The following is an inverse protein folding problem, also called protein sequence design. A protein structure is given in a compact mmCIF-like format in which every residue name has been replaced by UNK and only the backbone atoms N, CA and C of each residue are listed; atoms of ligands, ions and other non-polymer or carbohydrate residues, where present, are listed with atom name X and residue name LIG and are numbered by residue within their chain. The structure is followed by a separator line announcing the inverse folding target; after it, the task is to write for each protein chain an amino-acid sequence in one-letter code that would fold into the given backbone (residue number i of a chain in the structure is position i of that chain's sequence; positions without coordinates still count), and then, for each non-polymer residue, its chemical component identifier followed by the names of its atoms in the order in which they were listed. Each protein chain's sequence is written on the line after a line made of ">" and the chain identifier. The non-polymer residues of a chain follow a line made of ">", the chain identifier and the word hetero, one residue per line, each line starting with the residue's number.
data_IF_117461241805
#
_entry.id   IF_117461241805
#
_cell.length_a   1.000
_cell.length_b   1.000
_cell.length_c   1.000
_cell.angle_alpha   90.00
_cell.angle_beta   90.00
_cell.angle_gamma   90.00
#
_symmetry.space_group_name_H-M   'P 1'
#
loop_
_entity.id
_entity.type
_entity.pdbx_description
1 polymer ?
#
# COMPACT_ATOMS: atom_id res chain seq x y z
N UNK A 1 -1.63 8.75 -60.76
CA UNK A 1 -1.43 7.13 -61.43
C UNK A 1 0.59 7.01 -60.87
N UNK A 2 0.46 6.72 -59.44
CA UNK A 2 2.07 6.71 -58.77
C UNK A 2 2.28 5.35 -58.36
N UNK A 3 2.97 5.03 -58.98
CA UNK A 3 3.56 3.43 -58.46
C UNK A 3 4.36 3.17 -57.49
N UNK A 4 3.67 2.16 -56.67
CA UNK A 4 4.57 1.55 -55.38
C UNK A 4 5.72 1.11 -56.00
N UNK A 5 6.63 0.57 -55.04
CA UNK A 5 7.36 -0.50 -54.34
C UNK A 5 8.44 -0.57 -53.49
N UNK A 6 8.51 -0.85 -52.24
CA UNK A 6 9.53 -1.36 -51.93
C UNK A 6 10.94 -2.00 -52.59
N UNK A 7 11.81 -1.66 -51.33
CA UNK A 7 13.05 -2.44 -51.06
C UNK A 7 13.30 -2.89 -49.67
N UNK A 8 13.68 -4.23 -49.08
CA UNK A 8 14.04 -4.36 -47.85
C UNK A 8 15.72 -4.61 -47.80
N UNK A 9 16.56 -4.29 -47.30
CA UNK A 9 17.87 -5.41 -46.71
C UNK A 9 18.89 -4.41 -46.18
N UNK A 10 19.14 -4.73 -44.39
CA UNK A 10 20.50 -5.15 -43.93
C UNK A 10 21.98 -5.12 -44.57
N UNK A 11 22.71 -4.22 -43.90
CA UNK A 11 24.16 -4.92 -43.93
C UNK A 11 24.70 -3.75 -42.72
N UNK A 12 25.22 -4.61 -41.98
CA UNK A 12 26.13 -4.32 -41.22
C UNK A 12 27.97 -4.85 -41.39
N UNK A 13 28.78 -3.82 -40.61
CA UNK A 13 30.21 -3.99 -40.68
C UNK A 13 30.86 -2.74 -40.71
N UNK A 14 31.66 -2.00 -39.85
CA UNK A 14 32.11 -2.57 -38.99
C UNK A 14 33.78 -1.84 -38.89
N UNK A 15 34.26 -1.20 -37.82
CA UNK A 15 35.80 -1.41 -37.51
C UNK A 15 35.89 0.51 -37.06
N UNK A 16 36.22 0.72 -35.49
CA UNK A 16 37.42 0.89 -34.85
C UNK A 16 38.12 2.29 -35.04
N UNK A 17 38.25 3.17 -34.50
CA UNK A 17 39.03 3.30 -32.48
C UNK A 17 38.72 5.21 -33.01
N UNK A 18 39.14 5.43 -31.32
CA UNK A 18 39.47 5.14 -30.01
C UNK A 18 38.98 6.00 -28.60
N UNK A 19 38.57 5.15 -27.39
CA UNK A 19 38.78 6.60 -26.55
C UNK A 19 37.50 7.24 -25.68
N UNK A 20 37.12 7.00 -25.01
CA UNK A 20 36.16 7.26 -24.05
C UNK A 20 35.46 6.31 -22.97
N UNK A 21 36.41 6.39 -21.93
CA UNK A 21 36.34 5.95 -20.43
C UNK A 21 34.64 6.31 -20.40
N UNK A 22 33.55 5.73 -20.22
CA UNK A 22 32.04 6.08 -19.60
C UNK A 22 32.67 5.63 -17.71
N UNK A 23 32.88 7.41 -17.51
CA UNK A 23 32.74 7.00 -15.96
C UNK A 23 31.57 7.30 -15.91
N UNK A 24 30.95 6.57 -15.21
CA UNK A 24 28.85 6.61 -14.72
C UNK A 24 29.36 7.29 -13.48
N UNK A 25 28.83 9.12 -13.59
CA UNK A 25 28.98 9.74 -12.47
C UNK A 25 27.68 9.25 -12.19
N UNK A 26 28.52 9.34 -10.39
CA UNK A 26 27.54 9.09 -9.06
C UNK A 26 26.27 10.01 -9.00
N UNK A 27 25.29 9.31 -9.13
CA UNK A 27 24.18 10.51 -8.34
C UNK A 27 24.45 10.92 -7.47
N UNK A 28 24.29 12.63 -7.32
CA UNK A 28 24.66 12.97 -5.59
C UNK A 28 23.48 12.57 -4.60
N UNK A 29 24.54 12.42 -3.39
CA UNK A 29 23.34 11.63 -2.40
C UNK A 29 22.32 13.50 -1.81
N UNK A 30 21.15 13.36 -2.42
CA UNK A 30 20.04 14.34 -2.75
C UNK A 30 19.76 14.01 -1.35
N UNK A 31 20.52 14.84 -0.42
CA UNK A 31 19.88 15.37 1.27
C UNK A 31 18.58 16.02 1.11
N UNK A 32 17.64 15.37 1.51
CA UNK A 32 16.28 15.74 1.19
C UNK A 32 16.67 17.82 2.20
N UNK A 33 16.57 18.41 1.30
CA UNK A 33 16.68 19.79 1.86
C UNK A 33 15.29 20.22 2.75
N UNK A 34 15.15 20.25 3.63
CA UNK A 34 13.94 20.64 4.32
C UNK A 34 14.23 23.01 4.42
N UNK A 35 13.02 23.09 3.58
CA UNK A 35 13.00 24.34 3.22
C UNK A 35 13.05 25.10 5.17
N UNK A 36 14.29 25.55 5.02
CA UNK A 36 14.59 26.78 6.18
C UNK A 36 13.15 27.51 7.40
N UNK A 37 12.92 27.10 8.16
CA UNK A 37 11.47 27.49 8.94
C UNK A 37 11.42 29.11 9.36
N UNK A 38 10.83 30.43 8.50
CA UNK A 38 10.73 31.09 8.15
C UNK A 38 9.14 31.32 9.59
N UNK A 39 9.42 31.54 10.76
CA UNK A 39 8.57 31.74 11.77
C UNK A 39 7.22 30.91 11.36
N UNK A 40 7.20 30.24 12.24
CA UNK A 40 6.18 28.76 12.69
C UNK A 40 4.51 29.93 13.30
N UNK A 41 4.23 30.93 12.61
CA UNK A 41 2.85 31.47 12.86
C UNK A 41 2.05 30.43 12.88
N UNK A 42 1.45 30.46 14.26
CA UNK A 42 0.22 29.25 14.69
C UNK A 42 -1.25 29.42 13.95
N UNK A 43 -0.98 28.67 12.89
CA UNK A 43 -2.44 29.33 11.96
C UNK A 43 -3.59 28.16 12.77
N UNK A 44 -4.66 28.05 13.31
CA UNK A 44 -5.49 27.51 13.27
C UNK A 44 -6.17 26.40 12.62
N UNK A 45 -5.58 24.86 12.53
CA UNK A 45 -5.81 24.02 11.99
C UNK A 45 -7.31 23.79 11.79
N UNK A 46 -8.11 24.87 10.63
CA UNK A 46 -9.48 24.66 10.62
C UNK A 46 -9.83 22.87 10.60
N UNK A 47 -9.90 21.76 11.39
CA UNK A 47 -10.73 20.72 11.34
C UNK A 47 -12.48 21.53 10.37
N UNK A 48 -12.17 21.24 9.37
CA UNK A 48 -13.02 21.25 8.74
C UNK A 48 -13.28 20.33 7.55
N UNK A 49 -14.61 19.66 7.66
CA UNK A 49 -14.51 18.42 6.16
C UNK A 49 -14.62 19.34 5.22
N UNK A 50 -13.56 17.94 4.25
CA UNK A 50 -13.72 18.81 2.59
C UNK A 50 -15.06 18.77 2.51
N UNK A 51 -15.31 19.90 2.09
CA UNK A 51 -17.08 20.54 1.82
C UNK A 51 -16.48 19.39 -0.25
N UNK A 52 -17.35 18.58 0.17
CA UNK A 52 -17.56 17.72 -1.50
C UNK A 52 -18.86 18.92 -1.73
N UNK A 53 -18.65 19.47 -1.94
CA UNK A 53 -19.58 20.01 -2.93
C UNK A 53 -18.80 20.12 -4.48
N UNK A 54 -19.84 20.21 -5.47
CA UNK A 54 -19.44 19.94 -6.93
C UNK A 54 -17.62 20.76 -7.35
N UNK A 55 -17.93 22.17 -7.34
CA UNK A 55 -17.00 22.87 -7.56
C UNK A 55 -15.24 22.99 -6.84
N UNK A 56 -15.38 22.20 -5.84
CA UNK A 56 -14.24 22.24 -4.91
C UNK A 56 -13.78 21.31 -4.67
N UNK A 57 -14.16 19.81 -5.45
CA UNK A 57 -14.10 18.20 -5.98
C UNK A 57 -13.09 18.49 -6.88
N UNK A 58 -13.82 19.04 -8.22
CA UNK A 58 -12.99 18.97 -9.95
C UNK A 58 -11.40 19.26 -9.34
N UNK A 59 -10.67 18.51 -10.43
CA UNK A 59 -9.38 18.65 -10.29
C UNK A 59 -8.64 18.13 -9.03
N UNK A 60 -8.62 17.91 -7.82
CA UNK A 60 -8.06 17.47 -6.84
C UNK A 60 -7.63 15.98 -7.39
N UNK A 61 -6.47 15.87 -6.99
CA UNK A 61 -5.64 14.13 -7.36
C UNK A 61 -5.46 13.94 -6.39
N UNK A 62 -6.06 12.38 -6.50
CA UNK A 62 -6.16 11.01 -5.31
C UNK A 62 -4.78 9.87 -5.72
N UNK A 63 -3.47 9.70 -5.11
CA UNK A 63 -3.02 8.64 -5.49
C UNK A 63 -3.32 7.22 -4.74
N UNK A 64 -3.60 6.39 -5.09
CA UNK A 64 -3.54 5.15 -4.43
C UNK A 64 -2.43 3.97 -4.87
N UNK A 65 -1.79 3.29 -3.56
CA UNK A 65 -1.05 2.33 -3.75
C UNK A 65 -1.66 1.06 -3.94
N UNK A 66 -1.06 -0.32 -4.50
CA UNK A 66 -1.61 -1.05 -4.68
C UNK A 66 -3.06 -1.19 -5.09
N UNK A 67 -3.73 -0.39 -6.69
CA UNK A 67 -4.23 -0.02 -6.86
C UNK A 67 -4.75 -0.90 -8.05
N UNK A 68 -3.94 -1.53 -8.73
CA UNK A 68 -4.19 -3.37 -9.02
C UNK A 68 -5.38 -3.75 -9.42
N UNK A 69 -6.06 -4.25 -8.06
CA UNK A 69 -7.31 -5.23 -8.00
C UNK A 69 -7.72 -4.87 -6.21
N UNK A 70 -8.91 -5.46 -6.09
CA UNK A 70 -9.25 -5.77 -4.43
C UNK A 70 -9.81 -4.09 -3.98
N UNK A 71 -9.25 -4.06 -2.76
CA UNK A 71 -9.66 -2.35 -2.11
C UNK A 71 -9.05 -1.44 -2.81
N UNK A 72 -7.68 -1.44 -3.43
CA UNK A 72 -7.17 -0.35 -4.26
C UNK A 72 -8.09 -0.06 -5.28
N UNK A 73 -8.02 -0.74 -6.54
CA UNK A 73 -8.97 -0.91 -7.16
C UNK A 73 -10.30 0.08 -7.08
N UNK A 74 -11.11 -0.67 -6.41
CA UNK A 74 -12.61 -0.43 -5.57
C UNK A 74 -12.23 0.97 -4.78
N UNK A 75 -11.37 1.75 -4.47
CA UNK A 75 -10.81 2.95 -3.62
C UNK A 75 -10.78 3.87 -5.08
N UNK A 76 -9.89 3.56 -5.81
CA UNK A 76 -9.58 4.21 -6.96
C UNK A 76 -10.73 4.56 -7.49
N UNK A 77 -11.32 3.70 -8.26
CA UNK A 77 -13.17 4.11 -8.59
C UNK A 77 -13.97 4.80 -7.49
N UNK A 78 -13.66 4.71 -6.97
CA UNK A 78 -14.99 5.47 -5.42
C UNK A 78 -14.40 6.84 -5.48
N UNK A 79 -12.87 6.74 -5.44
CA UNK A 79 -12.81 8.20 -5.63
C UNK A 79 -12.77 8.98 -6.90
N UNK A 80 -12.46 8.60 -8.07
CA UNK A 80 -12.89 8.87 -9.39
C UNK A 80 -14.57 9.14 -9.90
N UNK A 81 -14.99 8.31 -8.81
CA UNK A 81 -17.01 8.86 -9.28
C UNK A 81 -16.78 10.10 -7.91
N UNK A 82 -16.23 10.16 -7.38
CA UNK A 82 -16.31 11.56 -6.58
C UNK A 82 -16.31 12.76 -7.15
N UNK A 83 -15.05 12.62 -8.36
CA UNK A 83 -15.02 13.92 -9.06
C UNK A 83 -13.21 14.30 -9.23
N UNK A 84 -12.21 13.25 -8.58
CA UNK A 84 -11.19 13.33 -7.91
C UNK A 84 -10.39 12.34 -9.24
N UNK A 85 -9.16 13.28 -9.98
CA UNK A 85 -8.47 12.33 -10.74
C UNK A 85 -7.40 11.38 -9.91
N UNK A 86 -6.87 10.18 -10.83
CA UNK A 86 -6.52 9.06 -9.55
C UNK A 86 -5.99 9.05 -10.78
N UNK A 87 -4.24 8.54 -10.07
CA UNK A 87 -2.87 8.39 -9.78
C UNK A 87 -3.05 7.02 -9.51
N UNK A 88 -2.73 5.88 -10.29
CA UNK A 88 -3.28 3.91 -10.03
C UNK A 88 -1.51 3.54 -9.71
N UNK A 89 -1.15 3.11 -8.80
CA UNK A 89 0.49 2.92 -8.50
C UNK A 89 0.12 1.48 -7.91
N UNK A 90 1.15 0.69 -8.83
CA UNK A 90 1.30 -0.68 -8.34
C UNK A 90 2.32 -1.80 -9.23
N UNK A 91 2.46 -2.83 -8.97
CA UNK A 91 3.49 -3.57 -10.05
C UNK A 91 2.89 -4.39 -10.93
N UNK A 92 1.58 -3.98 -11.50
CA UNK A 92 1.14 -4.58 -13.09
C UNK A 92 0.23 -3.75 -13.65
N UNK A 93 1.62 -3.11 -14.74
CA UNK A 93 0.39 -1.89 -15.50
C UNK A 93 -0.20 -2.40 -16.27
N UNK A 94 -0.46 -3.26 -16.68
CA UNK A 94 -1.42 -3.34 -17.67
C UNK A 94 -2.46 -3.88 -17.16
N UNK A 95 -3.00 -4.26 -15.86
CA UNK A 95 -4.00 -4.32 -14.91
C UNK A 95 -4.02 -3.10 -14.57
N UNK A 96 -3.29 -1.97 -14.10
CA UNK A 96 -3.46 -0.80 -13.84
C UNK A 96 -3.97 -0.03 -14.26
N UNK A 97 -3.65 0.07 -16.14
CA UNK A 97 -4.78 0.73 -17.00
C UNK A 97 -5.49 -0.05 -17.39
N UNK A 98 -5.78 -1.39 -17.16
CA UNK A 98 -7.25 -1.62 -17.15
C UNK A 98 -8.64 -0.88 -16.15
N UNK A 99 -7.79 -1.02 -14.84
CA UNK A 99 -8.61 -0.12 -13.83
C UNK A 99 -9.02 1.37 -14.18
N UNK A 100 -7.56 2.22 -15.08
CA UNK A 100 -7.96 3.33 -14.94
C UNK A 100 -8.72 4.00 -16.58
N UNK A 101 -9.03 2.95 -17.64
CA UNK A 101 -9.54 3.32 -18.59
C UNK A 101 -11.18 3.06 -18.10
N UNK A 102 -11.48 2.05 -16.88
CA UNK A 102 -12.68 2.31 -16.28
C UNK A 102 -12.76 3.42 -15.36
N UNK A 103 -11.86 4.24 -15.32
CA UNK A 103 -12.14 5.37 -14.55
C UNK A 103 -13.16 6.84 -15.07
N UNK A 104 -13.88 7.52 -14.58
CA UNK A 104 -14.61 8.40 -15.20
C UNK A 104 -13.60 9.74 -15.53
N UNK A 105 -12.63 9.73 -14.80
CA UNK A 105 -11.90 10.68 -14.75
C UNK A 105 -10.84 10.86 -14.68
N UNK A 106 -9.98 11.83 -15.13
CA UNK A 106 -8.22 11.65 -15.73
C UNK A 106 -7.50 10.55 -14.80
N UNK A 107 -7.01 9.61 -15.21
CA UNK A 107 -6.13 8.98 -14.19
C UNK A 107 -4.79 8.60 -15.15
N UNK A 108 -4.05 8.15 -14.48
CA UNK A 108 -3.01 7.87 -15.22
C UNK A 108 -1.97 6.12 -14.07
N UNK A 109 -1.76 5.74 -14.73
CA UNK A 109 -0.84 4.51 -13.89
C UNK A 109 0.53 4.35 -14.14
N UNK A 110 0.98 4.22 -12.92
CA UNK A 110 2.44 4.38 -12.66
C UNK A 110 2.89 2.75 -12.44
N UNK A 111 4.11 2.10 -13.20
CA UNK A 111 4.53 0.77 -12.54
C UNK A 111 5.84 1.14 -11.36
N UNK A 112 5.39 0.70 -9.95
CA UNK A 112 6.35 1.16 -9.05
C UNK A 112 6.42 -0.17 -8.10
N UNK A 113 7.31 -0.90 -7.76
CA UNK A 113 7.58 -1.40 -6.16
C UNK A 113 7.29 -0.43 -5.42
N UNK A 114 6.64 -0.28 -4.29
CA UNK A 114 6.67 0.94 -3.04
C UNK A 114 7.88 0.57 -2.46
N UNK A 115 8.41 -0.91 -2.28
CA UNK A 115 10.04 -0.40 -1.47
C UNK A 115 10.73 0.08 -1.99
N UNK A 116 11.09 -0.06 -3.49
CA UNK A 116 12.08 1.14 -4.32
C UNK A 116 11.58 3.07 -4.10
N UNK A 117 12.09 3.22 -3.42
CA UNK A 117 11.67 4.78 -3.00
C UNK A 117 12.26 5.58 -3.78
N UNK A 118 13.32 5.22 -4.73
CA UNK A 118 14.01 6.29 -6.08
C UNK A 118 12.45 6.46 -7.21
N UNK A 119 12.29 4.91 -7.61
CA UNK A 119 10.89 4.87 -8.00
C UNK A 119 9.99 5.90 -7.45
N UNK A 120 9.43 5.38 -6.09
CA UNK A 120 8.55 6.48 -6.11
C UNK A 120 8.84 7.85 -5.80
N UNK A 121 9.33 8.59 -5.16
CA UNK A 121 10.27 9.87 -5.81
C UNK A 121 9.71 10.07 -7.29
N UNK A 122 10.53 9.28 -8.31
CA UNK A 122 10.18 9.45 -9.51
C UNK A 122 8.72 9.54 -9.59
N UNK A 123 8.15 8.67 -9.31
CA UNK A 123 6.30 8.32 -9.52
C UNK A 123 5.57 9.76 -9.01
N UNK A 124 5.74 10.06 -7.71
CA UNK A 124 5.49 11.65 -6.95
C UNK A 124 5.62 12.65 -8.06
N UNK A 125 6.60 12.92 -8.74
CA UNK A 125 7.19 13.65 -9.88
C UNK A 125 6.19 13.57 -10.96
N UNK A 126 6.42 12.84 -11.46
CA UNK A 126 5.43 12.23 -12.69
C UNK A 126 4.32 12.73 -12.58
N UNK A 127 3.40 12.46 -11.19
CA UNK A 127 2.31 12.91 -11.01
C UNK A 127 1.76 14.32 -10.97
N UNK A 128 2.67 14.63 -10.63
CA UNK A 128 2.84 16.36 -9.92
C UNK A 128 2.83 16.94 -11.33
N UNK A 129 3.72 16.66 -12.49
CA UNK A 129 3.37 17.10 -13.51
C UNK A 129 2.69 16.75 -14.34
N UNK A 130 2.17 15.79 -14.51
CA UNK A 130 1.05 15.19 -15.81
C UNK A 130 -0.28 15.93 -14.89
N UNK A 131 -0.86 15.48 -13.46
CA UNK A 131 -2.30 15.78 -13.30
C UNK A 131 -2.09 16.79 -11.73
N UNK A 132 -0.60 17.42 -11.86
CA UNK A 132 -0.94 18.55 -11.07
C UNK A 132 -0.96 18.21 -9.04
N UNK A 133 -0.50 18.55 -7.84
CA UNK A 133 -0.12 18.27 -6.99
C UNK A 133 -1.55 17.04 -6.20
N UNK A 134 -0.98 15.96 -5.80
CA UNK A 134 -1.46 14.90 -4.88
C UNK A 134 -2.49 15.49 -3.04
N UNK A 135 -3.28 15.84 -3.46
CA UNK A 135 -4.03 16.07 -2.17
C UNK A 135 -4.69 15.10 -1.10
N UNK A 136 -4.83 13.45 -1.99
CA UNK A 136 -4.96 12.55 -1.13
C UNK A 136 -3.97 11.33 -1.43
N UNK A 137 -3.83 10.82 -0.50
CA UNK A 137 -2.56 9.89 -0.54
C UNK A 137 -3.24 8.64 0.24
N UNK A 138 -3.55 7.77 -0.22
CA UNK A 138 -3.80 6.54 -0.13
C UNK A 138 -2.59 5.23 -0.11
N UNK A 139 -2.08 4.79 0.81
CA UNK A 139 -1.27 3.83 1.42
C UNK A 139 -1.61 2.39 0.95
N UNK A 140 -2.01 1.77 0.56
CA UNK A 140 -2.92 0.78 0.30
C UNK A 140 -2.10 -0.37 0.09
N UNK A 141 -0.98 -0.66 -0.82
CA UNK A 141 -0.28 -1.58 -1.06
C UNK A 141 -0.15 -2.71 0.10
N UNK A 142 -0.19 -4.28 0.31
CA UNK A 142 0.31 -4.73 1.08
C UNK A 142 -0.13 -6.35 0.62
N UNK A 143 1.12 -6.93 1.07
CA UNK A 143 1.11 -8.33 0.98
C UNK A 143 0.77 -8.91 2.49
N UNK A 144 0.42 -10.35 2.15
CA UNK A 144 0.34 -11.42 3.49
C UNK A 144 0.86 -13.07 3.51
N UNK A 145 1.96 -13.31 4.09
CA UNK A 145 2.10 -14.64 4.06
C UNK A 145 1.60 -15.57 5.42
N UNK A 146 0.92 -15.97 5.78
CA UNK A 146 0.85 -17.05 6.36
C UNK A 146 1.87 -18.71 6.50
N UNK A 147 2.40 -19.05 7.74
CA UNK A 147 2.70 -20.54 8.35
C UNK A 147 3.12 -20.25 9.52
N UNK A 148 3.56 -21.20 9.99
CA UNK A 148 5.05 -21.14 11.29
C UNK A 148 5.89 -20.46 10.66
N UNK A 149 6.26 -19.46 12.00
CA UNK A 149 7.51 -18.63 11.75
C UNK A 149 8.56 -19.73 11.70
N UNK A 150 9.03 -21.20 12.23
CA UNK A 150 10.23 -21.58 11.77
C UNK A 150 10.11 -21.90 10.63
N UNK A 151 9.05 -22.58 9.69
CA UNK A 151 9.14 -22.91 8.48
C UNK A 151 8.35 -21.81 7.43
N UNK A 152 8.41 -20.36 7.60
CA UNK A 152 8.27 -19.49 6.55
C UNK A 152 9.71 -18.81 5.98
N UNK A 153 10.28 -18.95 4.98
CA UNK A 153 11.04 -18.05 4.23
C UNK A 153 11.26 -16.49 5.00
N UNK A 154 12.53 -16.70 5.55
CA UNK A 154 12.68 -15.47 6.08
C UNK A 154 13.04 -14.31 5.04
N UNK A 155 13.12 -14.21 3.80
CA UNK A 155 12.83 -13.30 2.57
C UNK A 155 11.28 -13.19 2.32
N UNK A 156 10.50 -13.81 2.81
CA UNK A 156 9.07 -13.41 2.53
C UNK A 156 8.60 -12.75 3.29
N UNK A 157 8.84 -13.38 4.97
CA UNK A 157 8.73 -12.42 5.73
C UNK A 157 9.54 -11.06 5.80
N UNK A 158 10.41 -10.83 5.41
CA UNK A 158 11.15 -9.46 5.55
C UNK A 158 10.14 -8.91 4.06
N UNK A 159 9.89 -9.32 3.48
CA UNK A 159 9.30 -8.65 2.05
C UNK A 159 7.80 -8.03 2.94
N UNK A 160 7.29 -9.18 3.77
CA UNK A 160 5.91 -8.72 4.21
C UNK A 160 6.08 -7.10 4.89
N UNK A 161 6.87 -7.21 5.64
CA UNK A 161 7.45 -6.50 6.67
C UNK A 161 7.96 -4.91 5.67
N UNK A 162 8.75 -4.94 4.79
CA UNK A 162 9.04 -3.99 3.40
C UNK A 162 7.80 -3.33 2.81
N UNK A 163 6.94 -4.51 1.91
CA UNK A 163 5.78 -4.05 1.66
C UNK A 163 5.01 -3.16 2.14
N UNK A 164 4.47 -3.69 3.09
CA UNK A 164 3.73 -3.45 4.21
C UNK A 164 3.69 -1.97 4.91
N UNK A 165 4.75 -2.18 5.70
CA UNK A 165 5.29 -0.91 6.15
C UNK A 165 6.35 -0.07 6.22
N UNK A 166 7.37 -0.24 5.84
CA UNK A 166 8.53 0.51 4.75
C UNK A 166 8.19 0.99 3.77
N UNK A 167 7.36 0.71 2.36
CA UNK A 167 6.58 1.17 1.34
C UNK A 167 6.01 2.30 1.82
N UNK A 168 5.09 1.73 2.91
CA UNK A 168 3.78 2.78 3.36
C UNK A 168 4.63 3.95 3.97
N UNK A 169 5.72 4.10 4.53
CA UNK A 169 6.68 4.91 4.62
C UNK A 169 6.97 6.27 3.45
N UNK A 170 7.62 4.99 2.71
CA UNK A 170 8.07 5.51 1.21
C UNK A 170 7.20 6.17 0.39
N UNK A 171 6.01 5.89 0.49
CA UNK A 171 5.13 6.52 -0.08
C UNK A 171 4.40 8.09 0.39
N UNK A 172 4.69 7.56 1.58
CA UNK A 172 4.39 8.93 2.54
C UNK A 172 5.10 9.93 2.44
N UNK A 173 6.88 9.52 2.61
CA UNK A 173 7.64 10.68 2.21
C UNK A 173 7.88 11.13 1.22
N UNK A 174 7.46 10.11 -0.41
CA UNK A 174 7.82 10.24 -1.96
C UNK A 174 6.68 11.58 -1.87
N UNK A 175 5.48 11.58 -1.69
CA UNK A 175 4.40 12.27 -1.51
C UNK A 175 3.86 13.70 -0.71
N UNK A 176 4.76 13.30 0.54
CA UNK A 176 4.74 14.62 1.46
C UNK A 176 4.78 16.07 1.07
N UNK A 177 5.48 16.33 0.10
CA UNK A 177 6.27 17.84 0.03
C UNK A 177 4.53 18.41 -0.78
N UNK A 178 3.76 17.19 -1.61
CA UNK A 178 2.53 17.56 -2.51
C UNK A 178 1.32 17.61 -1.47
N UNK A 179 1.49 16.79 -0.56
CA UNK A 179 0.12 17.07 0.90
C UNK A 179 0.57 18.14 1.63
N UNK A 180 1.66 18.39 1.77
CA UNK A 180 2.28 20.23 2.40
C UNK A 180 1.58 21.17 1.53
N UNK A 181 1.67 21.10 0.24
CA UNK A 181 1.66 22.32 -0.36
C UNK A 181 -0.08 22.34 -0.85
N UNK A 182 -0.85 21.00 -0.49
CA UNK A 182 -2.31 21.03 -0.80
C UNK A 182 -3.31 21.33 0.54
N UNK A 183 -2.49 21.24 1.68
CA UNK A 183 -3.27 20.60 3.10
C UNK A 183 -3.38 19.43 3.11
N UNK A 184 -3.26 18.30 2.48
CA UNK A 184 -3.93 17.35 1.72
C UNK A 184 -4.10 16.09 3.53
N UNK A 185 -4.74 14.92 2.54
CA UNK A 185 -5.04 14.07 3.53
C UNK A 185 -4.42 12.78 3.12
N UNK A 186 -3.34 12.17 4.18
CA UNK A 186 -2.74 10.85 4.16
C UNK A 186 -3.89 9.95 4.89
N UNK A 187 -4.34 8.43 3.99
CA UNK A 187 -4.45 7.32 4.15
C UNK A 187 -3.91 6.00 4.71
N UNK A 188 -3.43 5.67 5.67
CA UNK A 188 -2.65 4.46 5.63
C UNK A 188 -3.41 2.88 6.04
N UNK A 189 -3.58 1.83 4.98
CA UNK A 189 -4.40 1.32 5.46
C UNK A 189 -3.60 0.00 5.79
N UNK A 190 -4.26 -0.06 7.57
CA UNK A 190 -4.25 -1.29 8.18
C UNK A 190 -5.32 -2.31 8.36
N UNK A 191 -5.18 -3.23 9.35
CA UNK A 191 -6.33 -4.14 9.52
C UNK A 191 -6.39 -4.38 10.72
N UNK A 192 -7.70 -5.19 10.84
CA UNK A 192 -7.85 -5.83 12.38
C UNK A 192 -6.35 -6.51 13.13
N UNK A 193 -5.79 -6.78 12.51
CA UNK A 193 -4.59 -7.39 12.61
C UNK A 193 -3.74 -6.50 13.58
N UNK A 194 -3.89 -5.55 13.24
CA UNK A 194 -3.35 -4.74 14.41
C UNK A 194 -3.53 -4.59 15.50
N UNK A 195 -4.75 -4.83 15.92
CA UNK A 195 -5.07 -4.95 17.20
C UNK A 195 -4.90 -6.56 17.94
N UNK A 196 -4.31 -7.44 17.52
CA UNK A 196 -4.29 -8.38 17.66
C UNK A 196 -3.22 -9.26 17.21
N UNK A 197 -2.59 -10.36 17.54
CA UNK A 197 -1.63 -11.13 16.94
C UNK A 197 -2.54 -12.49 16.19
N UNK A 198 -2.72 -12.79 15.31
CA UNK A 198 -2.86 -13.80 14.88
C UNK A 198 -2.41 -15.31 14.43
N UNK A 199 -1.64 -16.27 15.07
CA UNK A 199 -1.23 -17.21 14.91
C UNK A 199 -0.85 -17.62 13.70
N UNK A 200 0.72 -17.96 12.90
CA UNK A 200 0.86 -18.07 11.95
C UNK A 200 0.76 -17.03 11.00
N UNK A 201 0.61 -15.67 11.40
CA UNK A 201 0.43 -14.60 10.42
C UNK A 201 1.54 -12.98 11.27
N UNK A 202 2.69 -13.61 12.02
CA UNK A 202 3.76 -13.22 12.17
C UNK A 202 4.00 -11.65 11.83
N UNK A 203 4.57 -11.49 10.63
CA UNK A 203 5.11 -10.78 9.79
C UNK A 203 3.68 -9.91 9.45
N UNK A 204 2.57 -10.01 8.53
CA UNK A 204 1.50 -9.37 8.59
C UNK A 204 1.03 -8.52 9.81
N UNK A 205 0.53 -9.18 11.12
CA UNK A 205 0.57 -8.79 12.21
C UNK A 205 1.62 -7.74 12.76
N UNK A 206 2.63 -8.02 12.93
CA UNK A 206 3.61 -7.19 13.16
C UNK A 206 3.62 -5.61 12.08
N UNK A 207 4.10 -6.07 10.77
CA UNK A 207 3.66 -4.78 9.57
C UNK A 207 2.71 -4.00 10.03
N UNK A 208 1.08 -4.65 10.40
CA UNK A 208 0.27 -3.77 10.28
C UNK A 208 -0.06 -2.96 11.81
N UNK A 209 0.36 -3.66 12.74
CA UNK A 209 0.22 -2.95 13.99
C UNK A 209 2.03 -1.85 14.09
N UNK A 210 2.89 -1.89 13.30
CA UNK A 210 3.85 -0.94 12.84
C UNK A 210 3.22 0.23 12.48
N UNK A 211 2.44 -0.26 11.24
CA UNK A 211 1.97 1.06 10.16
C UNK A 211 0.88 2.18 11.15
N UNK A 212 0.16 0.81 12.20
CA UNK A 212 -0.67 2.00 12.72
C UNK A 212 0.47 3.11 14.31
N UNK A 213 1.10 2.45 14.24
CA UNK A 213 1.89 3.17 15.04
C UNK A 213 2.78 4.15 14.22
N UNK A 214 3.24 3.81 13.48
CA UNK A 214 3.74 5.00 12.36
C UNK A 214 2.62 6.13 11.71
N UNK A 215 1.15 5.78 11.89
CA UNK A 215 0.28 6.83 11.59
C UNK A 215 -0.32 7.62 12.84
N UNK A 216 -0.24 7.08 13.69
CA UNK A 216 -0.09 7.57 14.92
C UNK A 216 0.87 9.15 15.23
N UNK A 217 2.06 8.23 15.30
CA UNK A 217 3.21 9.22 15.56
C UNK A 217 3.38 10.55 14.07
N UNK A 218 2.77 9.79 12.82
CA UNK A 218 3.42 10.79 11.98
C UNK A 218 1.47 12.06 11.95
N UNK A 219 0.59 11.67 12.58
CA UNK A 219 -0.61 12.48 12.71
C UNK A 219 -0.32 13.98 13.21
N UNK A 220 0.60 13.62 14.36
CA UNK A 220 1.33 15.23 15.64
C UNK A 220 2.34 15.79 14.82
N UNK A 221 3.06 14.73 14.13
CA UNK A 221 4.14 15.49 13.32
C UNK A 221 3.83 16.62 12.00
N UNK A 222 2.84 16.07 11.11
CA UNK A 222 2.33 16.84 10.15
C UNK A 222 1.32 17.97 10.40
N UNK A 223 0.79 17.94 11.77
CA UNK A 223 -0.82 18.94 12.00
C UNK A 223 0.11 20.38 11.76
N UNK A 224 1.08 20.59 12.17
CA UNK A 224 1.21 21.82 11.86
C UNK A 224 1.05 22.81 10.41
N UNK A 225 1.40 21.73 9.78
CA UNK A 225 1.86 21.34 8.14
C UNK A 225 0.68 21.50 7.49
N UNK A 226 -0.68 21.34 8.43
CA UNK A 226 -2.00 21.48 7.33
C UNK A 226 -2.07 19.98 6.64
N UNK A 227 -1.39 18.78 6.93
CA UNK A 227 -1.60 17.67 6.77
C UNK A 227 -2.28 16.64 7.58
N UNK A 228 -3.50 16.15 7.23
CA UNK A 228 -4.22 14.97 7.78
C UNK A 228 -3.63 13.59 7.75
N UNK A 229 -3.53 12.99 9.03
CA UNK A 229 -2.93 11.43 8.61
C UNK A 229 -4.01 10.27 9.28
N UNK A 230 -4.58 9.72 8.58
CA UNK A 230 -5.53 8.67 9.27
C UNK A 230 -5.09 7.04 9.10
N UNK A 231 -5.90 6.31 9.88
CA UNK A 231 -6.00 4.78 9.61
C UNK A 231 -6.93 3.86 9.42
N UNK A 232 -6.94 3.66 8.43
CA UNK A 232 -8.20 2.48 8.47
C UNK A 232 -8.02 1.18 8.69
N UNK A 233 -8.65 0.87 9.63
CA UNK A 233 -9.13 -0.84 10.41
C UNK A 233 -9.60 -1.34 9.06
N UNK A 234 -9.17 -2.21 8.36
CA UNK A 234 -10.16 -3.25 7.19
C UNK A 234 -10.17 -4.71 8.07
N UNK A 235 -11.48 -5.28 7.95
CA UNK A 235 -11.54 -6.48 8.42
C UNK A 235 -11.57 -7.72 7.54
N UNK A 236 -12.35 -8.85 7.56
CA UNK A 236 -12.08 -9.92 6.24
C UNK A 236 -12.88 -9.11 4.90
N UNK A 237 -12.01 -9.19 4.35
CA UNK A 237 -12.50 -8.45 2.70
C UNK A 237 -12.56 -9.56 1.95
N UNK A 238 -13.34 -9.55 0.85
CA UNK A 238 -13.56 -10.09 -0.15
C UNK A 238 -12.78 -9.96 -1.41
N UNK A 239 -11.44 -10.07 -0.88
CA UNK A 239 -9.94 -10.10 -2.25
C UNK A 239 -9.50 -11.27 -2.16
N UNK A 240 -8.74 -11.92 -3.32
CA UNK A 240 -8.12 -12.51 -3.36
C UNK A 240 -7.34 -13.22 -2.18
N UNK A 241 -6.53 -12.66 -0.90
CA UNK A 241 -6.07 -12.33 -0.15
C UNK A 241 -6.92 -13.50 0.53
N UNK A 242 -8.00 -12.82 0.86
CA UNK A 242 -8.88 -14.20 1.61
C UNK A 242 -9.29 -16.00 0.62
N UNK A 243 -9.08 -15.26 -0.14
CA UNK A 243 -9.41 -17.34 -0.90
C UNK A 243 -7.78 -18.41 -0.01
N UNK A 244 -6.51 -17.57 -0.12
CA UNK A 244 -5.46 -18.00 0.60
C UNK A 244 -5.67 -18.82 2.21
N UNK A 245 -6.26 -17.39 2.82
CA UNK A 245 -7.26 -17.60 4.08
C UNK A 245 -7.84 -18.92 4.17
N UNK A 246 -8.94 -19.50 3.25
CA UNK A 246 -9.84 -20.00 3.46
C UNK A 246 -8.88 -21.21 2.79
N UNK A 247 -7.96 -21.65 2.38
CA UNK A 247 -7.07 -22.80 1.80
C UNK A 247 -6.10 -23.46 3.08
N UNK A 248 -6.50 -22.09 4.08
CA UNK A 248 -5.53 -22.68 5.24
C UNK A 248 -6.39 -23.16 6.57
N UNK A 249 -5.88 -24.30 6.79
CA UNK A 249 -7.23 -25.26 7.84
C UNK A 249 -7.50 -24.05 9.49
N UNK A 250 -5.50 -23.66 9.76
CA UNK A 250 -5.91 -23.16 10.51
C UNK A 250 -6.33 -21.17 10.67
N UNK A 251 -6.64 -20.65 9.40
CA UNK A 251 -6.73 -19.51 9.54
C UNK A 251 -8.28 -19.72 9.31
N UNK A 252 -8.80 -20.34 8.51
CA UNK A 252 -10.10 -20.47 8.70
C UNK A 252 -10.75 -20.85 9.62
N UNK A 253 -10.44 -21.69 10.63
CA UNK A 253 -10.93 -21.81 11.81
C UNK A 253 -10.73 -20.49 12.74
N UNK A 254 -9.79 -20.02 12.95
CA UNK A 254 -9.78 -18.72 13.58
C UNK A 254 -10.82 -17.33 13.08
N UNK A 255 -10.86 -17.58 11.96
CA UNK A 255 -12.04 -17.11 11.22
C UNK A 255 -13.70 -17.32 11.81
N UNK A 256 -13.95 -19.05 11.82
CA UNK A 256 -14.94 -19.28 11.72
C UNK A 256 -15.39 -19.48 13.00
N UNK A 257 -14.73 -19.27 14.17
CA UNK A 257 -14.48 -18.89 15.87
C UNK A 257 -15.00 -17.42 15.86
N UNK A 258 -15.00 -16.51 15.14
CA UNK A 258 -15.28 -15.68 15.41
C UNK A 258 -16.82 -15.48 15.35
N UNK A 259 -17.23 -14.59 16.64
CA UNK A 259 -18.94 -14.39 16.81
C UNK A 259 -19.32 -13.45 15.23
N UNK A 260 -21.08 -14.18 15.25
CA UNK A 260 -21.60 -13.51 13.94
C UNK A 260 -21.10 -12.36 12.90
N UNK A 261 -20.87 -11.06 13.63
CA UNK A 261 -20.48 -9.99 12.91
C UNK A 261 -18.94 -9.66 12.57
N UNK A 262 -17.97 -10.51 13.48
CA UNK A 262 -16.69 -10.68 13.07
C UNK A 262 -16.17 -11.74 11.55
N UNK A 263 -17.01 -12.66 12.11
CA UNK A 263 -16.78 -13.58 10.63
C UNK A 263 -17.13 -13.61 9.09
N UNK A 264 -17.75 -11.98 9.04
CA UNK A 264 -18.71 -12.00 8.19
C UNK A 264 -17.27 -11.22 7.29
N UNK A 265 -17.60 -11.52 5.53
CA UNK A 265 -16.58 -10.96 4.66
C UNK A 265 -17.35 -10.04 4.38
N UNK A 266 -16.70 -9.02 3.83
CA UNK A 266 -17.37 -7.69 2.71
C UNK A 266 -16.46 -7.52 1.80
N UNK A 267 -17.47 -6.95 0.62
CA UNK A 267 -16.72 -6.58 -0.76
C UNK A 267 -15.86 -5.92 -0.80
N UNK A 268 -14.92 -5.68 -1.59
CA UNK A 268 -14.11 -4.48 -1.71
C UNK A 268 -14.88 -3.46 -2.22
N UNK A 269 -16.21 -3.27 -3.06
CA UNK A 269 -16.80 -2.09 -3.14
C UNK A 269 -17.40 -1.57 -1.82
N UNK A 270 -18.12 -2.15 -1.17
CA UNK A 270 -18.09 -2.02 0.57
C UNK A 270 -17.20 -1.13 1.24
N UNK A 271 -16.13 -1.65 1.22
CA UNK A 271 -14.79 -1.18 2.02
C UNK A 271 -14.39 -0.23 1.38
N UNK A 272 -14.25 0.01 0.16
CA UNK A 272 -13.84 1.55 -0.40
C UNK A 272 -14.97 2.52 0.14
N UNK A 273 -16.44 2.29 0.07
CA UNK A 273 -17.08 3.23 0.17
C UNK A 273 -17.12 3.80 1.66
N UNK A 274 -16.54 2.96 2.52
CA UNK A 274 -16.26 3.52 4.06
C UNK A 274 -14.66 3.98 3.83
N UNK A 275 -13.66 4.11 3.09
CA UNK A 275 -12.47 4.44 3.04
C UNK A 275 -12.75 5.89 2.30
N UNK A 276 -13.07 5.64 1.34
CA UNK A 276 -13.90 7.38 0.39
C UNK A 276 -14.78 8.28 1.52
N UNK A 277 -15.43 7.57 2.02
CA UNK A 277 -16.15 8.54 3.30
C UNK A 277 -15.10 8.84 4.56
N UNK A 278 -14.00 8.26 4.88
CA UNK A 278 -13.01 8.64 5.74
C UNK A 278 -12.46 9.65 5.14
N UNK A 279 -12.00 9.47 3.83
CA UNK A 279 -10.86 10.32 3.07
C UNK A 279 -11.96 12.06 2.66
N UNK A 280 -13.03 11.77 3.09
CA UNK A 280 -14.23 13.08 2.33
C UNK A 280 -14.21 14.02 3.85
N UNK A 281 -14.19 13.20 4.84
CA UNK A 281 -14.10 13.27 6.53
C UNK A 281 -12.78 13.67 7.10
N UNK A 282 -11.71 13.39 6.22
CA UNK A 282 -10.38 13.22 7.04
C UNK A 282 -9.85 12.82 8.57
N UNK A 283 -10.93 11.75 7.96
CA UNK A 283 -11.20 11.40 9.42
C UNK A 283 -9.50 10.55 10.13
N UNK A 284 -9.79 10.99 11.24
CA UNK A 284 -8.60 10.30 11.74
C UNK A 284 -8.26 8.81 12.02
N UNK A 285 -9.32 7.76 12.09
CA UNK A 285 -9.64 6.55 11.98
C UNK A 285 -11.08 5.93 11.41
N UNK A 286 -10.73 5.15 10.28
CA UNK A 286 -11.81 4.85 9.81
C UNK A 286 -11.74 3.16 9.51
N UNK A 287 -13.11 2.74 10.14
CA UNK A 287 -13.69 1.25 10.75
C UNK A 287 -14.44 0.88 9.55
N UNK A 288 -13.40 -0.13 9.04
CA UNK A 288 -14.28 -1.24 7.85
C UNK A 288 -14.48 -2.59 8.53
N UNK A 289 -15.39 -2.79 8.69
CA UNK A 289 -17.04 -2.16 9.46
C UNK A 289 -16.67 -1.81 10.62
N UNK A 290 -18.24 -0.40 10.74
CA UNK A 290 -18.52 0.43 11.45
C UNK A 290 -18.40 0.04 12.97
N UNK A 291 -18.87 -0.86 13.19
CA UNK A 291 -19.02 -1.26 14.83
C UNK A 291 -17.72 -1.74 15.29
N UNK A 292 -16.50 -2.31 13.97
CA UNK A 292 -15.02 -2.48 14.68
C UNK A 292 -14.75 -1.32 15.78
N UNK A 293 -15.55 -0.03 15.65
CA UNK A 293 -14.72 1.15 16.74
C UNK A 293 -15.24 0.53 18.19
N UNK A 294 -16.65 -0.44 18.02
CA UNK A 294 -16.68 -0.84 19.79
C UNK A 294 -15.22 -1.83 20.58
N UNK A 295 -14.80 -2.36 19.63
CA UNK A 295 -13.99 -3.69 19.86
C UNK A 295 -12.48 -2.65 20.13
N UNK A 296 -12.15 -1.91 19.95
CA UNK A 296 -11.07 -1.11 19.94
C UNK A 296 -10.97 -0.78 21.36
N UNK A 297 -11.41 -0.38 21.85
CA UNK A 297 -11.46 -0.45 23.86
C UNK A 297 -11.14 -1.58 24.44
N UNK A 298 -11.49 -2.74 23.57
CA UNK A 298 -11.36 -3.99 24.47
C UNK A 298 -9.63 -5.04 24.01
N UNK A 299 -9.16 -3.81 23.20
CA UNK A 299 -7.58 -4.60 22.24
C UNK A 299 -6.74 -4.76 23.50
N UNK A 300 -6.31 -4.46 24.98
CA UNK A 300 -5.89 -5.25 25.80
C UNK A 300 -5.79 -6.68 26.00
N UNK A 301 -7.24 -6.58 25.65
CA UNK A 301 -7.93 -8.06 26.45
C UNK A 301 -8.32 -9.50 25.25
N UNK A 302 -7.92 -8.73 23.68
CA UNK A 302 -8.04 -9.74 22.39
C UNK A 302 -6.80 -10.71 22.45
N UNK A 303 -5.74 -10.29 23.02
CA UNK A 303 -4.29 -11.39 22.78
C UNK A 303 -4.15 -12.15 23.59
N UNK A 304 -5.41 -12.22 25.11
CA UNK A 304 -5.10 -13.14 25.59
C UNK A 304 -6.42 -14.00 25.67
N UNK A 305 -7.39 -13.51 24.64
CA UNK A 305 -8.52 -14.37 24.11
C UNK A 305 -8.17 -14.91 22.45
N UNK A 306 -7.52 -14.84 22.17
CA UNK A 306 -6.80 -15.01 20.95
C UNK A 306 -5.94 -16.52 21.25
N UNK A 307 -5.21 -15.98 22.40
CA UNK A 307 -3.85 -16.69 22.62
C UNK A 307 -4.75 -18.08 23.02
N UNK A 308 -5.40 -18.18 23.85
CA UNK A 308 -6.51 -19.15 24.66
C UNK A 308 -7.14 -20.18 23.53
N UNK A 309 -7.50 -19.14 22.78
CA UNK A 309 -8.22 -20.04 21.78
C UNK A 309 -7.45 -20.67 20.46
N UNK A 310 -6.35 -20.10 20.27
CA UNK A 310 -5.57 -20.25 19.77
C UNK A 310 -4.64 -21.92 20.35
N UNK A 311 -4.76 -21.81 21.67
CA UNK A 311 -3.55 -22.98 21.95
C UNK A 311 -4.38 -23.62 22.11
N UNK A 312 -6.25 -24.27 22.00
CA UNK A 312 -6.72 -25.03 22.55
C UNK A 312 -7.03 -25.55 20.61
N UNK A 313 -7.41 -24.87 19.80
CA UNK A 313 -7.07 -24.93 18.30
C UNK A 313 -5.49 -25.79 17.74
N UNK A 314 -4.72 -24.76 18.10
CA UNK A 314 -3.26 -25.73 17.54
C UNK A 314 -2.73 -26.96 18.05
N UNK A 315 -3.55 -27.27 19.41
CA UNK A 315 -3.42 -28.49 20.53
C UNK A 315 -3.88 -29.64 19.86
N UNK A 316 -5.17 -29.47 19.04
CA UNK A 316 -6.14 -30.42 18.53
C UNK A 316 -5.64 -30.74 17.13
N UNK A 317 -4.63 -29.77 16.25
CA UNK A 317 -4.57 -30.22 15.00
C UNK A 317 -3.24 -31.15 14.92
N UNK A 318 -3.29 -32.28 13.83
CA UNK A 318 -2.11 -32.91 13.58
C UNK A 318 -1.23 -32.00 12.76
N UNK A 319 0.25 -32.55 13.39
CA UNK A 319 1.44 -32.03 13.28
C UNK A 319 1.69 -31.20 11.78
N UNK A 320 1.20 -32.55 10.75
CA UNK A 320 1.30 -31.84 9.46
C UNK A 320 0.74 -30.58 9.32
N UNK A 321 -0.52 -30.22 9.54
CA UNK A 321 -1.43 -29.02 9.22
C UNK A 321 -0.75 -27.75 10.01
N UNK A 322 0.13 -28.05 10.71
CA UNK A 322 0.66 -27.06 11.76
C UNK A 322 1.97 -26.55 10.71
N UNK A 323 2.63 -26.93 10.11
CA UNK A 323 3.85 -27.07 9.30
C UNK A 323 3.64 -26.60 8.37
N UNK A 324 2.07 -26.95 7.59
CA UNK A 324 1.70 -25.88 6.49
C UNK A 324 2.43 -24.51 6.21
N UNK A 325 2.18 -24.22 5.06
CA UNK A 325 2.87 -22.79 4.53
C UNK A 325 1.85 -22.47 3.37
N UNK A 326 1.28 -21.26 3.46
CA UNK A 326 0.58 -20.61 2.48
C UNK A 326 1.54 -20.13 1.67
N UNK A 327 2.74 -19.76 1.14
CA UNK A 327 3.38 -18.66 0.50
C UNK A 327 2.96 -17.50 0.75
N UNK A 328 2.85 -16.48 -0.32
CA UNK A 328 1.97 -15.09 -0.49
C UNK A 328 0.84 -15.35 -0.69
N UNK A 329 -0.20 -14.38 0.08
CA UNK A 329 -1.41 -14.23 -0.26
C UNK A 329 -1.96 -13.85 -1.13
N UNK A 330 -2.97 -14.60 -2.16
CA UNK A 330 -4.11 -13.93 -2.95
C UNK A 330 -2.74 -13.75 -4.02
N UNK A 331 -3.89 -13.17 -5.37
CA UNK A 331 -2.77 -12.48 -6.63
C UNK A 331 -1.88 -11.07 -6.50
N UNK A 332 -2.16 -10.25 -5.73
CA UNK A 332 -1.32 -9.19 -5.11
C UNK A 332 -0.28 -9.74 -4.50
N UNK A 333 -0.41 -10.53 -3.91
CA UNK A 333 0.32 -11.11 -3.13
C UNK A 333 1.82 -11.91 -4.42
N UNK A 334 1.64 -12.62 -5.04
CA UNK A 334 2.14 -13.24 -5.82
C UNK A 334 2.57 -12.73 -7.05
N UNK A 335 1.94 -11.33 -7.44
CA UNK A 335 2.92 -10.62 -8.70
C UNK A 335 3.59 -9.55 -8.03
N UNK A 336 3.66 -9.09 -6.72
CA UNK A 336 4.68 -8.82 -5.69
C UNK A 336 5.69 -10.24 -5.42
N UNK A 337 5.87 -10.94 -5.19
CA UNK A 337 6.90 -12.24 -4.96
C UNK A 337 7.43 -12.84 -5.92
N UNK A 338 7.05 -13.32 -7.13
CA UNK A 338 6.97 -13.53 -8.59
C UNK A 338 8.41 -13.00 -9.02
N UNK A 339 7.86 -11.86 -9.63
CA UNK A 339 8.73 -10.54 -9.88
C UNK A 339 10.21 -10.54 -9.11
N UNK A 340 10.06 -10.71 -8.00
CA UNK A 340 11.53 -11.04 -7.05
C UNK A 340 12.48 -11.84 -7.68
N UNK A 341 11.69 -13.39 -7.39
CA UNK A 341 12.48 -14.29 -7.71
C UNK A 341 12.92 -14.53 -9.13
N UNK A 342 12.26 -13.54 -10.04
CA UNK A 342 12.72 -13.46 -11.67
C UNK A 342 13.80 -11.65 -11.55
N UNK A 343 13.52 -11.22 -10.56
CA UNK A 343 15.04 -9.99 -10.32
C UNK A 343 16.17 -10.56 -9.59
N UNK A 344 16.44 -12.00 -8.79
CA UNK A 344 17.55 -12.58 -8.60
C UNK A 344 17.55 -12.10 -6.99
N UNK A 345 18.33 -12.45 -6.52
CA UNK A 345 18.46 -11.67 -4.81
C UNK A 345 18.79 -10.58 -4.38
N UNK A 346 18.65 -9.39 -3.96
CA UNK A 346 19.50 -8.20 -3.55
C UNK A 346 20.40 -8.52 -2.54
N UNK A 347 21.48 -8.66 -3.20
CA UNK A 347 22.48 -8.91 -2.28
C UNK A 347 22.94 -7.67 -1.64
N UNK A 348 22.75 -7.53 -0.25
CA UNK A 348 23.43 -6.42 0.50
C UNK A 348 24.73 -6.05 0.28
N UNK A 349 24.85 -4.99 -0.22
CA UNK A 349 26.17 -4.20 -0.88
C UNK A 349 27.16 -4.34 0.65
N UNK A 350 28.28 -5.29 0.68
CA UNK A 350 29.12 -5.60 1.98
C UNK A 350 29.61 -4.09 2.01
N UNK A 351 29.42 -3.73 3.47
CA UNK A 351 30.80 -2.50 3.46
C UNK A 351 31.78 -2.31 4.00
N UNK A 352 32.65 -1.76 3.17
CA UNK A 352 34.04 -1.51 3.25
C UNK A 352 34.79 -2.35 3.82
N UNK A 353 35.19 -3.32 3.34
CA UNK A 353 36.14 -3.93 4.58
C UNK A 353 37.78 -2.74 5.04
N UNK A 354 37.24 -2.08 6.01
CA UNK A 354 38.50 -1.29 6.76
C UNK A 354 39.92 -2.19 6.69
#
# INVERSE_FOLDING_TARGET
>A
MGPQMYDAGVRARGAASPGGTNRSRPCPDAVVDWPEHGGVARVPVRRGRWGMDGDRRAGRVAVVTGAARGVGAATARRLAERGLRVALIGRELGTLEKVARSLPTESCSLEVDVTDEAALRGAARSVAERMGPASVVVANAGIAAAGPFATTEAALWDRVIAVNLLGSAATARAFLPQLVRTRGYLLQVASTAAFGSAPLMSAYCASKAGVESYAQALRTELEPEGVQVGIAYLHWTGTGMIEGIEAHPVLRELRAHQPGPGSRVHSAEQVAGWLVRGVERRAAAVYAPRWLRLVQPLRPVLPLVVSHIARRSLARMPARELRRTTGVLGPGGRADWEDREAAGPVVPARPPQS
#
